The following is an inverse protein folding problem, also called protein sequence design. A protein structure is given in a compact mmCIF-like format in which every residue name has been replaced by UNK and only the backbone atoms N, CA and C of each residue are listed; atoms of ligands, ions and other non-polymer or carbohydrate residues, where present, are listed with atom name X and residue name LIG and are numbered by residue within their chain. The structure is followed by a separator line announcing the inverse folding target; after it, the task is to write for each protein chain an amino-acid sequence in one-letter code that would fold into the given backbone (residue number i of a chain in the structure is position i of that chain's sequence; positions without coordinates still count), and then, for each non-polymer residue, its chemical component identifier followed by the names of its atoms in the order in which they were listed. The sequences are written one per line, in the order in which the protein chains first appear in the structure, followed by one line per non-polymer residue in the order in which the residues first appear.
data_IF_673588633315
#
_entry.id   IF_673588633315
#
_cell.length_a   1.000
_cell.length_b   1.000
_cell.length_c   1.000
_cell.angle_alpha   90.00
_cell.angle_beta   90.00
_cell.angle_gamma   90.00
#
_symmetry.space_group_name_H-M   'P 1'
#
loop_
_entity.id
_entity.type
_entity.pdbx_description
1 polymer ?
#
# COMPACT_ATOMS: atom_id res chain seq x y z
N UNK A 1 33.66 -1.02 25.24
CA UNK A 1 32.09 -0.02 25.81
C UNK A 1 32.08 0.70 25.04
N UNK A 2 31.06 0.53 23.98
CA UNK A 2 31.43 1.72 22.78
C UNK A 2 29.96 1.98 23.36
N UNK A 3 30.03 3.52 24.05
CA UNK A 3 28.35 3.91 24.19
C UNK A 3 27.99 4.87 22.91
N UNK A 4 27.44 4.35 22.56
CA UNK A 4 26.17 4.56 21.27
C UNK A 4 25.53 6.07 21.88
N UNK A 5 26.15 7.46 21.70
CA UNK A 5 25.23 8.47 22.14
C UNK A 5 24.31 8.56 20.90
N UNK A 6 22.76 9.21 21.44
CA UNK A 6 21.80 9.51 20.71
C UNK A 6 22.12 10.77 20.15
N UNK A 7 21.60 10.73 18.91
CA UNK A 7 21.86 11.93 17.99
C UNK A 7 21.59 13.35 18.73
N UNK A 8 21.69 14.76 18.62
CA UNK A 8 20.96 15.58 19.17
C UNK A 8 19.44 15.69 18.57
N UNK A 9 18.78 15.79 19.95
CA UNK A 9 17.68 16.22 19.12
C UNK A 9 17.08 17.37 18.76
N UNK A 10 16.54 17.56 17.12
CA UNK A 10 16.45 18.71 16.74
C UNK A 10 15.59 19.60 17.13
N UNK A 11 15.80 20.65 17.35
CA UNK A 11 14.86 21.59 17.88
C UNK A 11 13.97 21.81 16.72
N UNK A 12 13.00 21.76 17.42
CA UNK A 12 11.55 21.66 16.13
C UNK A 12 11.45 23.55 15.82
N UNK A 13 11.51 23.19 14.88
CA UNK A 13 10.87 25.08 14.10
C UNK A 13 9.73 25.01 13.66
N UNK A 14 8.71 26.30 14.53
CA UNK A 14 7.62 26.61 14.05
C UNK A 14 7.86 26.62 12.71
N UNK A 15 6.97 25.95 11.63
CA UNK A 15 6.14 26.52 10.49
C UNK A 15 5.03 27.85 10.65
N UNK A 16 5.37 28.52 9.97
CA UNK A 16 4.37 29.76 10.02
C UNK A 16 3.29 28.91 8.50
N UNK A 17 1.60 28.28 9.04
CA UNK A 17 1.06 27.88 7.69
C UNK A 17 0.65 29.35 6.89
N UNK A 18 1.26 29.62 6.01
CA UNK A 18 0.77 30.39 4.83
C UNK A 18 0.12 29.78 3.63
N UNK A 19 -0.21 28.93 3.50
CA UNK A 19 -1.49 28.33 2.44
C UNK A 19 -2.57 27.53 3.46
N UNK A 20 -3.41 28.35 4.04
CA UNK A 20 -4.24 27.75 4.51
C UNK A 20 -5.31 28.19 3.83
N UNK A 21 -5.79 27.12 2.96
CA UNK A 21 -7.12 27.49 2.39
C UNK A 21 -8.40 28.35 2.84
N UNK A 22 -8.86 29.57 2.29
CA UNK A 22 -10.42 30.26 2.73
C UNK A 22 -11.41 28.58 2.98
N UNK A 23 -11.57 28.74 4.24
CA UNK A 23 -12.76 27.57 4.59
C UNK A 23 -13.57 28.53 4.66
N UNK A 24 -14.89 27.67 4.68
CA UNK A 24 -16.29 28.10 4.07
C UNK A 24 -16.96 28.47 5.57
N UNK A 25 -17.68 29.46 5.68
CA UNK A 25 -18.05 30.11 7.59
C UNK A 25 -18.80 29.03 8.14
N UNK A 26 -18.87 28.91 8.78
CA UNK A 26 -19.53 27.66 9.91
C UNK A 26 -20.81 27.28 9.47
N UNK A 27 -21.61 28.50 8.90
CA UNK A 27 -23.19 28.08 8.28
C UNK A 27 -23.13 27.28 7.49
N UNK A 28 -22.29 27.22 6.51
CA UNK A 28 -22.33 27.02 5.00
C UNK A 28 -21.68 24.99 5.53
N UNK A 29 -21.19 24.81 6.67
CA UNK A 29 -20.63 23.86 7.13
C UNK A 29 -22.00 22.13 7.32
N UNK A 30 -21.93 21.15 5.99
CA UNK A 30 -22.66 20.22 6.61
C UNK A 30 -21.80 19.69 7.55
N UNK A 31 -22.68 19.42 8.31
CA UNK A 31 -22.81 18.20 9.69
C UNK A 31 -22.95 16.79 8.89
N UNK A 32 -21.53 15.94 8.70
CA UNK A 32 -21.17 14.90 8.58
C UNK A 32 -21.40 14.04 10.25
N UNK A 33 -21.98 13.03 10.12
CA UNK A 33 -22.49 12.14 11.22
C UNK A 33 -20.87 11.49 12.08
N UNK A 34 -21.32 12.15 13.35
CA UNK A 34 -20.50 11.70 14.09
C UNK A 34 -19.08 10.25 13.60
N UNK A 35 -20.26 9.05 13.06
CA UNK A 35 -19.91 7.94 12.20
C UNK A 35 -19.20 8.02 10.90
N UNK A 36 -18.75 8.95 9.99
CA UNK A 36 -18.23 9.35 8.66
C UNK A 36 -16.83 8.57 8.30
N UNK A 37 -16.08 7.68 9.74
CA UNK A 37 -15.11 6.73 9.38
C UNK A 37 -15.08 5.71 10.41
N UNK A 38 -15.49 4.43 9.41
CA UNK A 38 -15.50 3.48 9.47
C UNK A 38 -14.43 2.84 10.62
N UNK A 39 -14.71 1.68 11.55
CA UNK A 39 -13.77 1.78 12.44
C UNK A 39 -12.64 1.53 12.23
N UNK A 40 -11.53 1.34 12.61
CA UNK A 40 -10.11 1.27 12.38
C UNK A 40 -9.56 0.13 11.63
N UNK A 41 -10.40 -0.91 12.87
CA UNK A 41 -10.23 -2.23 11.78
C UNK A 41 -10.65 -2.50 10.40
N UNK A 42 -11.45 -1.65 9.48
CA UNK A 42 -12.49 -1.82 8.63
C UNK A 42 -11.62 -0.73 7.80
N UNK A 43 -10.94 -0.03 7.74
CA UNK A 43 -10.04 0.71 7.70
C UNK A 43 -8.90 -0.02 7.18
N UNK A 44 -8.24 -1.34 7.56
CA UNK A 44 -7.34 -1.89 7.50
C UNK A 44 -8.04 -2.92 5.86
N UNK A 45 -7.35 -2.48 4.92
CA UNK A 45 -7.23 -2.68 3.56
C UNK A 45 -6.88 -4.68 3.51
N UNK A 46 -7.51 -5.68 4.37
CA UNK A 46 -7.11 -6.77 4.85
C UNK A 46 -6.88 -7.42 3.52
N UNK A 47 -5.91 -7.39 2.80
CA UNK A 47 -5.42 -8.09 1.71
C UNK A 47 -5.54 -9.74 1.87
N UNK A 48 -6.81 -10.55 0.88
CA UNK A 48 -7.79 -12.00 0.78
C UNK A 48 -6.49 -13.20 1.47
N UNK A 49 -7.29 -13.92 2.49
CA UNK A 49 -6.09 -14.91 2.94
C UNK A 49 -5.32 -15.50 2.13
N UNK A 50 -4.33 -15.26 1.86
CA UNK A 50 -2.82 -15.41 1.10
C UNK A 50 -3.07 -17.21 1.26
N UNK A 51 -2.87 -17.83 0.67
CA UNK A 51 -2.45 -19.78 0.73
C UNK A 51 -0.43 -19.82 0.08
N UNK A 52 -0.01 -19.93 1.00
CA UNK A 52 1.47 -20.15 0.71
C UNK A 52 1.24 -21.85 -0.55
N UNK A 53 1.72 -21.87 -1.23
CA UNK A 53 1.88 -23.13 -2.07
C UNK A 53 3.37 -22.93 -2.57
N UNK A 54 3.88 -24.29 -2.86
CA UNK A 54 5.21 -24.45 -3.80
C UNK A 54 5.04 -25.06 -5.15
N UNK A 55 5.43 -24.87 -6.26
CA UNK A 55 4.89 -25.03 -7.69
C UNK A 55 6.47 -25.41 -8.40
N UNK A 56 6.31 -26.07 -8.95
CA UNK A 56 7.61 -26.28 -9.84
C UNK A 56 7.09 -25.65 -11.50
N UNK A 57 8.18 -24.35 -11.90
CA UNK A 57 7.66 -24.14 -12.65
C UNK A 57 9.05 -24.65 -13.75
N UNK A 58 9.06 -24.22 -15.22
CA UNK A 58 10.11 -24.60 -16.15
C UNK A 58 11.42 -23.23 -16.25
N UNK A 59 12.49 -23.78 -16.23
CA UNK A 59 13.51 -22.56 -16.16
C UNK A 59 13.14 -21.29 -17.15
N UNK A 60 12.40 -21.65 -18.06
CA UNK A 60 11.99 -20.30 -18.95
C UNK A 60 11.48 -19.78 -18.65
N UNK A 61 10.17 -20.06 -18.08
CA UNK A 61 9.25 -19.31 -17.54
C UNK A 61 9.37 -18.66 -16.44
N UNK A 62 10.01 -18.80 -15.90
CA UNK A 62 10.67 -18.49 -14.76
C UNK A 62 11.33 -16.92 -14.83
N UNK A 63 12.42 -17.30 -15.82
CA UNK A 63 13.18 -16.29 -16.26
C UNK A 63 12.59 -14.70 -16.96
N UNK A 64 11.81 -15.02 -18.03
CA UNK A 64 10.52 -14.97 -18.77
C UNK A 64 9.86 -13.69 -17.59
N UNK A 65 9.91 -13.88 -16.77
CA UNK A 65 8.67 -13.73 -14.93
C UNK A 65 9.98 -12.80 -14.96
N UNK A 66 11.22 -12.74 -14.70
CA UNK A 66 12.22 -12.08 -14.18
C UNK A 66 12.09 -11.04 -14.75
N UNK A 67 12.85 -11.16 -15.52
CA UNK A 67 12.51 -10.07 -16.51
C UNK A 67 11.89 -9.12 -17.40
N UNK A 68 10.77 -9.57 -17.26
CA UNK A 68 9.32 -8.56 -17.40
C UNK A 68 9.51 -7.70 -15.88
N UNK A 69 9.34 -8.25 -14.79
CA UNK A 69 9.20 -7.44 -13.39
C UNK A 69 9.72 -6.54 -13.18
N UNK A 70 10.98 -7.09 -13.84
CA UNK A 70 12.47 -5.58 -13.50
C UNK A 70 12.16 -4.67 -14.47
N UNK A 71 11.84 -4.95 -15.40
CA UNK A 71 11.28 -3.73 -16.87
C UNK A 71 10.11 -2.52 -15.86
N UNK A 72 9.33 -3.51 -15.27
CA UNK A 72 7.93 -3.06 -14.77
C UNK A 72 7.70 -2.45 -13.17
N UNK A 73 9.24 -2.61 -12.37
CA UNK A 73 9.81 -2.23 -10.88
C UNK A 73 9.08 -3.02 -10.51
N UNK A 74 8.36 -4.67 -10.71
CA UNK A 74 7.72 -5.36 -9.71
C UNK A 74 8.14 -6.10 -9.31
N UNK A 75 7.51 -7.12 -8.09
CA UNK A 75 7.73 -8.52 -7.82
C UNK A 75 7.46 -9.51 -9.00
N UNK A 76 7.80 -10.63 -9.04
CA UNK A 76 7.81 -11.61 -10.32
C UNK A 76 6.39 -12.47 -9.78
N UNK A 77 6.57 -12.81 -8.40
CA UNK A 77 5.77 -13.26 -7.33
C UNK A 77 4.45 -12.62 -7.85
N UNK A 78 4.00 -11.20 -7.99
CA UNK A 78 3.06 -10.20 -8.12
C UNK A 78 2.59 -10.70 -9.53
N UNK A 79 3.52 -10.22 -10.77
CA UNK A 79 3.10 -10.86 -11.89
C UNK A 79 3.01 -12.26 -12.09
N UNK A 80 3.24 -13.42 -11.37
CA UNK A 80 2.56 -14.59 -11.64
C UNK A 80 1.15 -14.96 -10.94
N UNK A 81 1.06 -14.24 -9.85
CA UNK A 81 0.13 -13.83 -8.91
C UNK A 81 -1.23 -13.02 -9.76
N UNK A 82 -0.87 -12.25 -10.84
CA UNK A 82 -1.82 -11.43 -11.25
C UNK A 82 -2.18 -12.19 -12.57
N UNK A 83 -1.42 -12.99 -13.15
CA UNK A 83 -1.86 -13.82 -14.34
C UNK A 83 -2.85 -15.05 -13.75
N UNK A 84 -2.33 -15.77 -12.83
CA UNK A 84 -2.83 -17.01 -12.12
C UNK A 84 -4.94 -16.49 -11.69
N UNK A 85 -4.63 -15.09 -10.80
CA UNK A 85 -5.91 -14.48 -10.77
C UNK A 85 -6.68 -14.27 -12.26
N UNK A 86 -6.35 -13.71 -12.92
CA UNK A 86 -7.11 -13.25 -14.22
C UNK A 86 -7.45 -14.63 -14.91
N UNK A 87 -6.80 -15.67 -15.12
CA UNK A 87 -6.69 -16.96 -15.56
C UNK A 87 -8.10 -17.27 -15.07
N UNK A 88 -8.23 -17.60 -13.55
CA UNK A 88 -9.19 -18.04 -12.70
C UNK A 88 -10.45 -17.48 -13.03
N UNK A 89 -10.15 -16.02 -13.03
CA UNK A 89 -11.42 -14.96 -13.17
C UNK A 89 -12.21 -15.29 -14.57
N UNK A 90 -11.30 -15.43 -15.93
CA UNK A 90 -11.75 -15.95 -16.68
C UNK A 90 -12.33 -17.60 -16.82
N UNK A 91 -12.35 -18.34 -16.14
CA UNK A 91 -12.66 -19.64 -16.33
C UNK A 91 -14.34 -19.56 -15.43
N UNK A 92 -13.93 -18.96 -14.40
CA UNK A 92 -14.88 -18.87 -13.49
C UNK A 92 -16.65 -18.39 -14.04
N UNK A 93 -16.49 -17.63 -15.36
CA UNK A 93 -17.88 -16.76 -15.79
C UNK A 93 -18.74 -17.82 -16.50
#
# INVERSE_FOLDING_TARGET
MNQKTDPPKRKWETVEYTDSPELPDVEDLQIVDRMFLPRPDELVFRESETEYITVSLDKETVTFFKSKAKELGASYQTLVRSILKEYVARQSR
#
